data_IF_458898923593
#
_entry.id   IF_458898923593
#
_cell.length_a   1.000
_cell.length_b   1.000
_cell.length_c   1.000
_cell.angle_alpha   90.00
_cell.angle_beta   90.00
_cell.angle_gamma   90.00
#
_symmetry.space_group_name_H-M   'P 1'
#
loop_
_entity.id
_entity.type
_entity.pdbx_description
1 polymer ?
#
# COMPACT_ATOMS: atom_id res chain seq x y z
N UNK A 1 17.21 14.51 23.39
CA UNK A 1 17.82 13.69 22.05
C UNK A 1 18.11 14.73 20.97
N UNK A 2 19.31 14.49 20.24
CA UNK A 2 19.32 15.27 18.86
C UNK A 2 18.12 14.46 18.35
N UNK A 3 17.91 15.58 17.37
CA UNK A 3 16.92 15.17 16.38
C UNK A 3 17.94 14.89 15.53
N UNK A 4 17.48 13.47 14.73
CA UNK A 4 18.20 13.05 13.73
C UNK A 4 17.17 13.00 12.25
N UNK A 5 18.14 13.28 11.02
CA UNK A 5 17.23 13.56 9.69
C UNK A 5 17.89 12.62 9.23
N UNK A 6 17.19 11.92 7.76
CA UNK A 6 16.01 12.38 7.36
C UNK A 6 15.01 11.89 8.76
N UNK A 7 13.56 12.60 9.08
CA UNK A 7 13.08 12.11 9.50
C UNK A 7 11.46 12.23 9.14
N UNK A 8 10.46 10.86 9.24
CA UNK A 8 9.56 10.56 8.81
C UNK A 8 8.47 10.87 10.30
N UNK A 9 7.60 11.94 10.40
CA UNK A 9 6.22 12.82 11.05
C UNK A 9 5.44 11.57 10.52
N UNK A 10 4.60 11.04 11.95
CA UNK A 10 3.11 10.53 11.38
C UNK A 10 2.42 10.94 12.38
N UNK A 11 1.58 11.57 11.70
CA UNK A 11 -0.38 11.94 12.21
C UNK A 11 -1.29 11.02 12.50
N UNK A 12 -1.10 10.12 13.51
CA UNK A 12 -1.91 9.21 14.39
C UNK A 12 -3.52 9.62 13.83
N UNK A 13 -3.67 10.89 14.42
CA UNK A 13 -5.27 11.79 14.60
C UNK A 13 -5.56 11.76 13.10
N UNK A 14 -4.99 11.99 12.02
CA UNK A 14 -5.13 12.44 10.77
C UNK A 14 -5.42 11.13 10.06
N UNK A 15 -4.64 9.89 10.33
CA UNK A 15 -4.90 8.45 10.18
C UNK A 15 -6.18 7.76 10.16
N UNK A 16 -5.98 8.34 12.02
CA UNK A 16 -7.83 7.73 12.38
C UNK A 16 -9.07 8.78 11.60
N UNK A 17 -8.69 9.60 11.37
CA UNK A 17 -9.52 10.19 10.70
C UNK A 17 -10.13 9.67 9.71
N UNK A 18 -9.07 9.39 8.69
CA UNK A 18 -9.24 9.04 7.43
C UNK A 18 -9.82 7.81 7.72
N UNK A 19 -9.10 6.64 8.01
CA UNK A 19 -9.62 5.10 8.74
C UNK A 19 -11.01 5.40 8.85
N UNK A 20 -11.85 6.29 10.16
CA UNK A 20 -12.82 6.35 10.55
C UNK A 20 -14.00 6.39 8.83
N UNK A 21 -13.51 7.62 8.58
CA UNK A 21 -14.50 8.22 7.24
C UNK A 21 -14.72 6.73 6.34
N UNK A 22 -13.42 6.20 5.92
CA UNK A 22 -13.38 4.83 5.00
C UNK A 22 -14.44 4.12 5.44
N UNK A 23 -13.86 3.42 6.86
CA UNK A 23 -14.58 2.19 7.27
C UNK A 23 -15.79 3.04 7.40
N UNK A 24 -16.53 3.66 7.94
CA UNK A 24 -17.74 4.16 8.37
C UNK A 24 -18.46 3.93 7.04
N UNK A 25 -17.91 4.47 5.47
CA UNK A 25 -18.79 4.56 4.51
C UNK A 25 -18.56 3.10 3.68
N UNK A 26 -17.96 1.94 4.09
CA UNK A 26 -17.88 0.79 3.83
C UNK A 26 -18.91 0.02 4.32
N UNK A 27 -19.23 0.21 5.74
CA UNK A 27 -20.02 -0.20 6.34
C UNK A 27 -21.53 0.10 6.46
N UNK A 28 -21.82 1.59 5.94
CA UNK A 28 -22.84 1.75 5.58
C UNK A 28 -23.66 1.07 4.23
N UNK A 29 -22.58 0.38 3.91
CA UNK A 29 -23.13 -0.55 2.43
C UNK A 29 -23.40 -2.00 2.80
N UNK A 30 -22.28 -2.33 3.93
CA UNK A 30 -22.71 -4.00 4.21
C UNK A 30 -21.14 -4.29 3.61
N UNK A 31 -20.07 -3.41 3.56
CA UNK A 31 -18.50 -3.94 3.31
C UNK A 31 -17.65 -4.16 4.75
N UNK A 32 -17.70 -4.93 4.74
CA UNK A 32 -16.22 -4.96 5.80
C UNK A 32 -14.66 -4.59 5.53
N UNK A 33 -14.06 -3.83 6.10
CA UNK A 33 -12.76 -3.53 5.41
C UNK A 33 -11.42 -3.99 6.57
N UNK A 34 -10.78 -4.38 5.28
CA UNK A 34 -9.48 -5.04 5.89
C UNK A 34 -8.19 -3.94 5.38
N UNK A 35 -7.92 -3.08 6.80
CA UNK A 35 -6.84 -2.52 6.75
C UNK A 35 -5.46 -2.65 6.67
N UNK A 36 -5.20 -2.22 5.36
CA UNK A 36 -3.99 -2.92 4.67
C UNK A 36 -2.63 -1.68 5.29
N UNK A 37 -1.55 -2.36 5.89
CA UNK A 37 -0.50 -1.64 6.39
C UNK A 37 0.91 -1.94 5.60
N UNK A 38 0.93 -2.52 4.50
CA UNK A 38 2.18 -2.39 4.00
C UNK A 38 2.86 -1.37 3.35
N UNK A 39 1.88 -0.62 3.20
CA UNK A 39 2.59 1.11 2.43
C UNK A 39 3.58 1.89 3.49
N UNK A 40 2.95 1.27 4.78
CA UNK A 40 4.15 1.50 6.30
C UNK A 40 4.88 0.85 6.53
N UNK A 41 5.37 -0.42 6.24
CA UNK A 41 5.63 -1.39 6.56
C UNK A 41 5.20 -2.24 7.75
N UNK A 42 4.08 -2.26 8.03
CA UNK A 42 3.58 -3.11 8.97
C UNK A 42 3.73 -2.18 10.28
N UNK A 43 4.03 -0.81 10.43
CA UNK A 43 4.05 -0.20 11.34
C UNK A 43 3.21 -0.39 12.50
N UNK A 44 3.49 -0.37 14.22
CA UNK A 44 2.41 -1.21 14.97
C UNK A 44 1.58 -0.38 15.18
N UNK A 45 1.58 1.38 15.44
CA UNK A 45 0.83 2.14 15.85
C UNK A 45 -0.36 2.53 14.82
N UNK A 46 0.11 2.38 13.59
CA UNK A 46 -0.69 2.47 11.66
C UNK A 46 -1.84 1.64 12.42
N UNK A 47 -1.28 0.05 12.70
CA UNK A 47 -1.78 -0.89 12.45
C UNK A 47 -3.06 -0.85 13.82
N UNK A 48 -2.20 -0.67 15.13
CA UNK A 48 -3.57 -0.42 16.21
C UNK A 48 -4.57 1.02 15.66
N UNK A 49 -4.11 1.81 14.94
CA UNK A 49 -4.74 3.43 15.00
C UNK A 49 -6.17 2.56 13.78
N UNK A 50 -5.58 1.65 13.13
CA UNK A 50 -6.72 1.27 11.67
C UNK A 50 -7.56 -0.08 12.71
N UNK A 51 -7.05 -0.63 13.53
CA UNK A 51 -7.95 -1.99 14.75
C UNK A 51 -8.77 -0.57 15.18
N UNK A 52 -8.46 0.35 15.93
CA UNK A 52 -9.07 0.69 16.94
C UNK A 52 -10.34 2.29 16.10
N UNK A 53 -10.41 1.93 14.64
CA UNK A 53 -11.13 2.86 13.74
C UNK A 53 -12.32 1.58 13.39
N UNK A 54 -12.10 0.71 13.43
CA UNK A 54 -13.01 -0.66 13.00
C UNK A 54 -12.63 -1.20 12.21
N UNK A 55 -11.40 -1.26 11.64
CA UNK A 55 -11.00 -2.57 10.89
C UNK A 55 -10.92 -4.07 11.45
N UNK A 56 -12.14 -4.40 10.53
CA UNK A 56 -12.09 -5.87 11.35
C UNK A 56 -11.36 -7.08 11.58
N UNK A 57 -9.87 -6.97 9.86
CA UNK A 57 -8.97 -7.55 10.36
C UNK A 57 -7.86 -6.67 9.77
N UNK A 58 -6.71 -6.93 9.17
CA UNK A 58 -5.52 -6.09 9.17
C UNK A 58 -4.68 -7.22 8.15
N UNK A 59 -4.37 -6.41 6.45
CA UNK A 59 -3.69 -7.03 5.48
C UNK A 59 -2.34 -6.39 5.63
N UNK A 60 -1.58 -7.30 4.99
CA UNK A 60 0.41 -6.98 4.53
C UNK A 60 0.25 -7.72 3.93
N UNK A 61 1.42 -7.81 2.93
CA UNK A 61 2.01 -8.46 1.53
C UNK A 61 3.93 -9.19 2.87
N UNK A 62 3.67 -9.02 3.81
CA UNK A 62 4.95 -9.63 4.59
C UNK A 62 4.57 -10.21 5.50
N UNK A 63 4.95 -11.46 5.94
CA UNK A 63 4.53 -11.94 7.03
C UNK A 63 5.61 -11.49 8.39
N UNK A 64 6.51 -10.91 8.39
CA UNK A 64 7.93 -10.26 9.25
C UNK A 64 6.93 -9.02 9.78
N UNK A 65 6.24 -8.60 8.90
CA UNK A 65 5.08 -7.14 9.40
C UNK A 65 3.84 -7.70 10.42
N UNK A 66 3.76 -8.79 10.45
CA UNK A 66 2.38 -9.26 11.05
C UNK A 66 3.28 -9.72 12.19
N UNK A 67 4.89 -10.26 12.50
CA UNK A 67 5.05 -10.63 13.55
C UNK A 67 5.15 -9.47 14.56
N UNK A 68 6.52 -8.63 13.84
CA UNK A 68 6.47 -7.10 14.48
C UNK A 68 5.39 -6.41 14.99
N UNK A 69 3.48 -6.60 14.85
CA UNK A 69 2.77 -6.20 15.01
C UNK A 69 2.14 -6.45 16.04
N UNK A 70 2.07 -8.38 16.18
CA UNK A 70 2.01 -9.17 17.05
C UNK A 70 2.60 -8.92 18.39
N UNK A 71 3.77 -9.06 18.07
CA UNK A 71 4.52 -8.82 18.86
C UNK A 71 4.72 -7.59 19.64
N UNK A 72 4.34 -5.84 19.31
CA UNK A 72 3.67 -4.92 19.70
C UNK A 72 2.15 -4.61 20.46
N UNK A 73 1.61 -5.96 20.34
CA UNK A 73 0.82 -6.59 21.07
C UNK A 73 -0.92 -5.93 20.07
N UNK A 74 -0.28 -5.83 18.74
CA UNK A 74 -2.03 -5.86 18.00
C UNK A 74 -2.00 -7.33 17.25
N UNK A 75 -3.40 -7.06 18.34
CA UNK A 75 -4.40 -8.45 17.69
C UNK A 75 -5.19 -8.41 16.64
N UNK A 76 -5.80 -9.52 16.51
CA UNK A 76 -7.39 -9.42 15.82
C UNK A 76 -6.48 -10.60 14.12
N UNK A 77 -7.58 -10.59 13.72
CA UNK A 77 -7.09 -11.77 12.28
C UNK A 77 -6.47 -10.44 11.23
N UNK A 78 -5.41 -11.23 10.89
CA UNK A 78 -4.53 -11.08 9.67
C UNK A 78 -4.59 -11.63 8.69
N UNK A 79 -4.75 -10.86 7.54
CA UNK A 79 -4.93 -11.21 5.76
C UNK A 79 -3.52 -11.11 5.16
N UNK A 80 -2.91 -12.22 4.84
CA UNK A 80 -1.50 -11.99 3.77
C UNK A 80 -2.02 -11.90 2.35
N UNK A 81 -2.23 -10.75 1.86
CA UNK A 81 -2.85 -9.86 0.42
C UNK A 81 -1.54 -10.47 -0.62
N UNK A 82 -0.56 -10.90 -0.40
CA UNK A 82 0.53 -10.95 -1.54
C UNK A 82 -0.01 -13.19 -1.34
N UNK A 83 0.23 -13.34 -2.78
CA UNK A 83 0.54 -14.98 -3.26
C UNK A 83 1.30 -15.41 -2.21
N UNK A 84 1.22 -16.08 -1.21
CA UNK A 84 2.35 -16.84 -0.26
C UNK A 84 3.64 -18.45 -1.33
N UNK A 85 4.76 -17.85 -1.68
CA UNK A 85 5.66 -19.11 -1.50
C UNK A 85 5.62 -19.85 -1.14
N UNK A 86 5.89 -21.15 -1.79
CA UNK A 86 5.76 -22.82 -0.17
C UNK A 86 6.50 -22.76 0.73
N UNK A 87 7.58 -21.82 0.25
CA UNK A 87 8.75 -22.06 1.40
C UNK A 87 8.25 -20.81 2.19
N UNK A 88 7.03 -20.26 2.63
CA UNK A 88 6.35 -19.21 3.50
C UNK A 88 5.43 -20.18 4.41
N UNK A 89 4.75 -20.45 3.92
CA UNK A 89 3.05 -21.59 4.09
C UNK A 89 3.82 -22.21 6.31
N UNK A 90 4.67 -22.49 6.40
CA UNK A 90 4.58 -22.49 7.82
C UNK A 90 4.41 -21.35 8.47
N UNK A 91 4.97 -20.46 8.05
CA UNK A 91 4.92 -18.67 8.98
C UNK A 91 3.46 -18.35 8.32
N UNK A 92 2.75 -18.45 7.19
CA UNK A 92 1.40 -17.72 7.06
C UNK A 92 0.12 -18.60 8.33
N UNK A 93 0.56 -19.96 8.34
CA UNK A 93 -0.51 -20.93 9.04
C UNK A 93 -0.35 -19.92 10.30
N UNK A 94 1.39 -20.03 10.72
CA UNK A 94 1.58 -19.38 12.17
C UNK A 94 0.68 -18.64 12.57
N UNK A 95 0.81 -17.46 11.11
CA UNK A 95 0.87 -16.06 11.79
C UNK A 95 -0.28 -15.06 11.23
N UNK A 96 -0.58 -15.93 10.15
CA UNK A 96 -2.22 -15.45 9.55
C UNK A 96 -3.56 -16.07 10.04
N UNK A 97 -4.55 -15.53 9.78
CA UNK A 97 -5.76 -16.22 10.17
C UNK A 97 -6.02 -16.75 8.44
N UNK A 98 -6.08 -15.62 7.71
CA UNK A 98 -6.48 -15.88 6.32
C UNK A 98 -5.48 -15.52 5.18
N UNK A 99 -5.37 -16.16 4.11
CA UNK A 99 -4.58 -15.65 3.05
C UNK A 99 -4.93 -15.72 1.40
N UNK A 100 -4.65 -14.79 0.88
CA UNK A 100 -5.17 -14.66 -0.74
C UNK A 100 -4.53 -15.88 -1.76
N UNK A 101 -4.94 -16.88 -2.50
CA UNK A 101 -4.66 -18.19 -3.31
C UNK A 101 -4.68 -17.77 -4.97
N UNK A 102 -3.69 -18.04 -5.67
CA UNK A 102 -4.17 -18.25 -7.14
C UNK A 102 -3.65 -19.04 -7.83
N UNK A 103 -3.02 -20.73 -6.69
CA UNK A 103 -2.31 -21.89 -7.27
C UNK A 103 -3.19 -23.51 -6.98
N UNK A 104 -3.61 -24.18 -7.45
CA UNK A 104 -3.62 -25.54 -6.85
C UNK A 104 -2.85 -25.95 -5.80
N UNK A 105 -1.34 -25.87 -6.25
CA UNK A 105 -0.22 -26.39 -5.69
C UNK A 105 0.01 -26.06 -4.09
N UNK A 106 -0.09 -24.73 -4.24
CA UNK A 106 -0.17 -24.08 -3.22
C UNK A 106 -1.24 -24.32 -1.91
N UNK A 107 -2.63 -24.86 -2.54
CA UNK A 107 -3.60 -24.67 -1.74
C UNK A 107 -3.36 -26.36 -0.97
N UNK A 108 -2.71 -27.03 -1.76
CA UNK A 108 -2.82 -28.46 -1.69
C UNK A 108 -1.40 -28.75 -0.34
N UNK A 109 -0.53 -27.75 -0.47
CA UNK A 109 0.64 -27.38 0.32
C UNK A 109 0.43 -27.04 1.32
N UNK A 110 -1.16 -26.43 1.74
CA UNK A 110 -1.10 -25.23 2.72
C UNK A 110 -1.93 -26.30 3.95
N UNK A 111 -3.03 -27.27 3.13
CA UNK A 111 -3.33 -28.18 3.73
C UNK A 111 -2.27 -29.41 4.35
N UNK A 112 -1.38 -29.67 3.80
CA UNK A 112 -0.30 -30.99 4.69
C UNK A 112 0.38 -29.35 5.80
N UNK A 113 0.74 -28.13 5.45
CA UNK A 113 1.29 -27.59 6.72
C UNK A 113 -0.03 -27.48 7.67
N UNK A 114 -0.77 -26.93 7.77
CA UNK A 114 -1.93 -27.44 8.28
C UNK A 114 -1.91 -28.47 9.90
N UNK A 115 -2.51 -29.65 8.63
CA UNK A 115 -2.11 -30.97 9.11
C UNK A 115 -0.77 -30.82 10.27
N UNK A 116 0.12 -30.56 9.55
CA UNK A 116 1.45 -30.45 10.65
C UNK A 116 1.31 -30.01 11.73
N UNK A 117 0.66 -28.59 11.62
CA UNK A 117 0.69 -27.69 12.73
C UNK A 117 -0.41 -27.67 13.62
N UNK A 118 -1.67 -28.80 13.28
CA UNK A 118 -3.17 -29.09 13.97
C UNK A 118 -3.73 -27.94 14.16
N UNK A 119 -4.07 -27.15 12.95
CA UNK A 119 -4.43 -25.93 12.38
C UNK A 119 -5.42 -25.68 11.33
N UNK A 120 -6.33 -25.05 11.61
CA UNK A 120 -6.90 -24.68 9.69
C UNK A 120 -6.48 -23.01 9.37
N UNK A 121 -6.56 -22.86 8.63
CA UNK A 121 -6.32 -21.89 7.45
C UNK A 121 -7.41 -21.06 6.68
N UNK A 122 -7.59 -20.02 6.39
CA UNK A 122 -8.92 -19.56 5.49
C UNK A 122 -8.24 -19.35 4.51
N UNK A 123 -8.71 -19.38 3.35
CA UNK A 123 -8.43 -18.51 1.82
C UNK A 123 -9.58 -18.24 1.32
N UNK A 124 -9.28 -16.73 0.72
CA UNK A 124 -9.82 -16.32 -0.41
C UNK A 124 -9.07 -16.58 -1.70
N UNK A 125 -9.81 -17.60 -3.06
CA UNK A 125 -9.03 -17.66 -4.08
C UNK A 125 -9.63 -16.65 -5.12
N UNK A 126 -8.58 -16.09 -5.51
CA UNK A 126 -8.27 -14.64 -6.64
C UNK A 126 -8.63 -15.41 -7.81
N UNK A 127 -9.63 -14.44 -8.73
CA UNK A 127 -10.11 -14.65 -10.10
C UNK A 127 -9.13 -12.79 -10.53
N UNK A 128 -8.93 -13.29 -11.34
CA UNK A 128 -8.17 -11.99 -12.85
C UNK A 128 -9.17 -11.91 -13.57
N UNK A 129 -9.83 -10.28 -13.21
CA UNK A 129 -10.74 -9.90 -13.99
C UNK A 129 -10.24 -9.05 -15.28
N UNK A 130 -9.01 -8.89 -15.50
CA UNK A 130 -8.08 -8.41 -16.03
C UNK A 130 -7.01 -7.40 -16.05
N UNK A 131 -7.23 -7.58 -14.94
CA UNK A 131 -5.52 -6.82 -14.34
C UNK A 131 -4.02 -7.28 -14.77
N UNK A 132 -4.37 -8.71 -14.71
CA UNK A 132 -3.08 -9.57 -15.14
C UNK A 132 -2.18 -9.44 -14.19
N UNK A 133 -2.61 -9.88 -12.99
CA UNK A 133 -1.31 -9.96 -12.11
C UNK A 133 -1.79 -11.24 -11.14
N UNK A 134 -2.46 -11.29 -10.43
CA UNK A 134 -2.42 -12.56 -9.76
C UNK A 134 -4.07 -13.08 -9.93
N UNK A 135 -4.22 -14.17 -10.00
CA UNK A 135 -5.63 -14.97 -9.69
C UNK A 135 -5.94 -15.98 -10.99
N UNK A 136 -7.04 -16.74 -10.69
CA UNK A 136 -7.42 -17.78 -12.31
C UNK A 136 -7.50 -16.96 -13.38
N UNK A 137 -7.11 -17.07 -14.44
CA UNK A 137 -7.72 -16.32 -15.58
C UNK A 137 -9.14 -17.51 -16.32
N UNK A 138 -8.60 -18.67 -16.31
CA UNK A 138 -9.47 -19.52 -16.50
C UNK A 138 -11.02 -19.56 -15.48
N UNK A 139 -12.02 -19.67 -15.74
CA UNK A 139 -13.44 -19.59 -14.47
C UNK A 139 -13.74 -21.01 -14.42
N UNK A 140 -13.20 -21.60 -15.32
CA UNK A 140 -13.79 -22.96 -14.99
C UNK A 140 -12.68 -23.54 -14.11
N UNK A 141 -11.60 -23.68 -14.33
CA UNK A 141 -10.51 -24.24 -13.80
C UNK A 141 -10.76 -23.57 -12.11
N UNK A 142 -10.72 -22.47 -12.08
CA UNK A 142 -11.26 -21.18 -10.40
C UNK A 142 -12.00 -22.15 -10.10
N UNK A 143 -13.09 -22.54 -10.49
CA UNK A 143 -14.70 -22.93 -10.05
C UNK A 143 -14.12 -24.50 -9.34
N UNK A 144 -13.36 -25.49 -10.45
CA UNK A 144 -12.56 -26.61 -10.38
C UNK A 144 -11.65 -26.48 -8.77
N UNK A 145 -10.82 -25.21 -8.74
CA UNK A 145 -10.44 -25.39 -7.43
C UNK A 145 -10.85 -25.12 -6.20
N UNK A 146 -11.85 -24.25 -6.47
CA UNK A 146 -12.69 -24.01 -5.59
C UNK A 146 -13.65 -25.42 -4.50
N UNK A 147 -14.00 -26.35 -5.58
CA UNK A 147 -14.78 -27.44 -5.28
C UNK A 147 -13.62 -28.53 -4.70
N UNK A 148 -12.39 -28.35 -5.46
CA UNK A 148 -11.25 -29.16 -4.39
C UNK A 148 -10.97 -28.25 -3.25
N UNK A 149 -10.94 -27.44 -2.70
CA UNK A 149 -10.45 -26.91 -1.20
C UNK A 149 -11.67 -27.52 -0.45
N UNK A 150 -13.18 -26.99 -1.08
CA UNK A 150 -13.99 -27.37 0.04
C UNK A 150 -14.49 -28.82 0.04
N UNK A 151 -13.62 -29.86 -1.26
CA UNK A 151 -14.06 -31.33 -0.63
C UNK A 151 -13.04 -31.98 -0.26
N UNK A 152 -11.64 -31.24 -0.74
CA UNK A 152 -10.61 -32.48 -0.45
C UNK A 152 -9.52 -32.08 0.55
N UNK A 153 -9.42 -30.70 0.96
CA UNK A 153 -8.91 -29.84 1.98
C UNK A 153 -9.43 -29.53 3.33
N UNK A 154 -9.87 -30.77 3.84
CA UNK A 154 -10.12 -30.15 5.73
C UNK A 154 -9.97 -29.47 6.61
N UNK A 155 -8.59 -28.93 6.04
CA UNK A 155 -8.01 -28.28 7.30
C UNK A 155 -7.73 -26.82 6.26
N UNK A 156 -8.05 -26.98 5.28
CA UNK A 156 -8.12 -24.95 4.49
C UNK A 156 -9.68 -24.87 4.18
N UNK A 157 -10.03 -23.61 4.60
CA UNK A 157 -11.57 -23.31 5.17
C UNK A 157 -11.77 -22.38 3.49
N UNK A 158 -12.40 -22.45 2.55
CA UNK A 158 -13.04 -21.93 1.29
C UNK A 158 -13.68 -20.29 2.30
N UNK A 159 -13.10 -19.54 2.24
CA UNK A 159 -13.92 -18.57 3.22
C UNK A 159 -14.60 -17.55 1.86
N UNK A 160 -13.94 -17.61 0.65
CA UNK A 160 -14.61 -16.58 -0.49
C UNK A 160 -13.59 -16.57 -1.51
N UNK A 161 -14.29 -16.16 -2.32
CA UNK A 161 -13.13 -15.59 -3.72
C UNK A 161 -13.14 -13.75 -3.94
N UNK A 162 -12.02 -13.54 -4.68
CA UNK A 162 -11.48 -12.19 -4.39
C UNK A 162 -11.01 -11.67 -5.96
N UNK A 163 -10.72 -10.22 -6.12
CA UNK A 163 -10.13 -9.87 -7.25
C UNK A 163 -9.35 -8.34 -7.01
N UNK A 164 -8.23 -8.53 -7.72
CA UNK A 164 -7.60 -7.08 -7.56
C UNK A 164 -7.40 -6.48 -8.63
N UNK A 165 -7.66 -5.30 -8.93
CA UNK A 165 -8.04 -4.11 -9.73
C UNK A 165 -6.95 -3.12 -9.45
N UNK A 166 -5.95 -2.65 -10.72
CA UNK A 166 -5.54 -1.05 -11.31
C UNK A 166 -3.86 -1.62 -10.02
N UNK A 167 -3.32 -2.68 -10.01
CA UNK A 167 -2.30 -2.37 -9.47
C UNK A 167 -1.29 -2.78 -10.53
N UNK A 168 -1.75 -3.07 -11.53
CA UNK A 168 -0.51 -3.54 -12.61
C UNK A 168 -1.11 -2.94 -13.44
N UNK A 169 -2.35 -3.81 -14.46
CA UNK A 169 -3.07 -3.61 -15.52
C UNK A 169 -3.96 -2.12 -15.44
N UNK A 170 -3.41 -1.52 -14.78
CA UNK A 170 -4.28 -0.31 -14.38
C UNK A 170 -5.70 -0.13 -14.35
N UNK A 171 -6.09 -1.55 -14.46
CA UNK A 171 -7.48 -1.94 -14.64
C UNK A 171 -8.72 -1.15 -13.97
N UNK A 172 -9.63 -0.28 -14.92
CA UNK A 172 -10.32 0.79 -13.22
C UNK A 172 -11.63 -0.51 -12.55
N UNK A 173 -11.67 -0.23 -11.63
CA UNK A 173 -13.06 -1.24 -11.02
C UNK A 173 -14.28 -0.47 -12.00
N UNK A 174 -15.23 -1.38 -11.93
CA UNK A 174 -16.82 -0.83 -12.24
C UNK A 174 -17.51 -1.86 -12.06
N UNK A 175 -18.87 -1.44 -11.72
CA UNK A 175 -19.86 -2.42 -11.55
C UNK A 175 -19.95 -3.63 -11.98
N UNK A 176 -19.63 -3.76 -13.58
CA UNK A 176 -20.11 -4.58 -14.49
C UNK A 176 -18.62 -6.08 -13.87
N UNK A 177 -17.46 -5.41 -13.35
CA UNK A 177 -16.19 -6.29 -12.95
C UNK A 177 -16.97 -6.82 -11.71
N UNK A 178 -17.54 -6.50 -10.90
CA UNK A 178 -18.10 -6.79 -9.70
C UNK A 178 -19.23 -7.48 -9.92
N UNK A 179 -19.92 -7.43 -11.00
CA UNK A 179 -21.22 -8.39 -11.45
C UNK A 179 -20.39 -9.98 -12.26
N UNK A 180 -19.64 -9.16 -12.26
CA UNK A 180 -18.56 -10.82 -13.14
C UNK A 180 -17.89 -12.20 -11.46
N UNK A 181 -17.52 -10.98 -10.71
CA UNK A 181 -16.93 -11.37 -9.55
C UNK A 181 -17.96 -12.06 -8.54
N UNK A 182 -19.17 -11.11 -8.61
CA UNK A 182 -20.23 -11.94 -7.87
C UNK A 182 -21.01 -13.32 -9.23
N UNK A 183 -20.97 -13.25 -10.14
CA UNK A 183 -21.41 -14.28 -10.70
C UNK A 183 -20.61 -15.86 -10.83
N UNK A 184 -19.22 -15.53 -10.48
CA UNK A 184 -18.44 -16.29 -10.44
C UNK A 184 -18.31 -17.25 -8.78
N UNK A 185 -18.68 -16.33 -8.06
CA UNK A 185 -19.14 -16.77 -6.41
C UNK A 185 -20.03 -17.62 -6.47
N UNK A 186 -21.46 -17.02 -7.64
CA UNK A 186 -22.46 -18.15 -7.64
C UNK A 186 -22.45 -19.27 -8.58
N UNK A 187 -21.50 -19.15 -8.91
CA UNK A 187 -21.06 -20.52 -9.70
C UNK A 187 -20.77 -21.65 -8.71
N UNK A 188 -19.59 -21.05 -8.13
CA UNK A 188 -19.35 -22.03 -6.94
C UNK A 188 -20.34 -22.52 -5.78
N UNK A 189 -20.75 -21.39 -5.21
CA UNK A 189 -21.47 -21.59 -4.39
C UNK A 189 -22.74 -22.53 -4.48
N UNK A 190 -22.85 -22.84 -6.05
CA UNK A 190 -23.81 -24.01 -6.80
C UNK A 190 -22.87 -25.18 -6.56
N UNK A 191 -21.62 -25.10 -6.67
CA UNK A 191 -21.15 -26.62 -6.93
C UNK A 191 -20.76 -27.12 -4.73
N UNK A 192 -20.29 -26.00 -4.33
CA UNK A 192 -20.22 -26.58 -2.85
C UNK A 192 -21.72 -26.72 -2.06
N UNK A 193 -22.97 -26.20 -2.57
CA UNK A 193 -23.75 -26.14 -1.67
C UNK A 193 -23.66 -25.25 -0.52
N UNK A 194 -23.07 -24.20 -0.46
CA UNK A 194 -23.14 -22.75 1.08
C UNK A 194 -22.97 -21.94 0.18
N UNK A 195 -23.52 -21.25 0.45
CA UNK A 195 -22.77 -19.17 0.57
C UNK A 195 -21.20 -18.57 0.93
N UNK A 196 -20.69 -18.38 -0.10
CA UNK A 196 -19.61 -18.15 0.18
C UNK A 196 -19.63 -16.66 1.74
N UNK A 197 -18.66 -16.64 2.71
CA UNK A 197 -18.54 -15.70 3.19
C UNK A 197 -18.08 -14.26 2.83
N UNK A 198 -17.18 -14.32 2.33
CA UNK A 198 -16.48 -13.51 1.35
C UNK A 198 -16.18 -13.34 0.01
N UNK A 199 -17.08 -12.13 -0.14
CA UNK A 199 -16.88 -11.66 -1.83
C UNK A 199 -16.17 -10.38 -1.84
N UNK A 200 -14.50 -10.54 -1.94
CA UNK A 200 -13.65 -9.82 -1.85
C UNK A 200 -13.55 -8.69 -2.64
N UNK A 201 -14.00 -7.64 -3.38
CA UNK A 201 -14.10 -6.49 -4.36
C UNK A 201 -13.22 -5.51 -4.76
N UNK A 202 -11.83 -5.72 -3.86
CA UNK A 202 -10.57 -5.40 -4.37
C UNK A 202 -9.94 -4.79 -3.26
N UNK A 203 -9.39 -3.39 -3.90
CA UNK A 203 -8.26 -2.49 -3.32
C UNK A 203 -8.60 -1.14 -3.13
N UNK A 204 -7.98 -0.01 -2.77
CA UNK A 204 -8.56 1.11 -2.55
C UNK A 204 -9.22 1.80 -3.45
N UNK A 205 -8.50 1.44 -5.17
CA UNK A 205 -9.41 1.73 -6.08
C UNK A 205 -10.76 1.33 -6.18
N UNK A 206 -10.91 0.02 -5.90
CA UNK A 206 -12.61 -0.25 -5.76
C UNK A 206 -13.46 0.62 -5.00
N UNK A 207 -13.00 1.38 -3.71
CA UNK A 207 -13.51 2.00 -2.93
C UNK A 207 -14.39 3.65 -3.84
N UNK A 208 -13.77 3.65 -5.06
CA UNK A 208 -14.84 4.71 -5.52
C UNK A 208 -16.06 4.11 -6.11
N UNK A 209 -16.28 2.90 -5.93
CA UNK A 209 -17.90 2.29 -5.93
C UNK A 209 -18.45 2.43 -5.45
N UNK A 210 -17.71 2.55 -3.82
CA UNK A 210 -18.52 2.97 -2.55
C UNK A 210 -18.91 4.25 -2.18
N UNK A 211 -17.95 5.09 -2.78
CA UNK A 211 -17.99 6.55 -2.83
C UNK A 211 -18.55 6.73 -3.67
N UNK A 212 -19.13 6.37 -4.97
CA UNK A 212 -20.38 6.73 -5.43
C UNK A 212 -21.75 6.23 -5.60
N UNK A 213 -22.04 4.86 -4.35
CA UNK A 213 -23.13 4.30 -4.01
C UNK A 213 -23.51 3.46 -5.52
N UNK A 214 -22.13 3.16 -6.41
CA UNK A 214 -22.20 2.14 -7.05
C UNK A 214 -21.59 0.64 -6.91
N UNK A 215 -21.61 0.32 -5.83
CA UNK A 215 -20.43 -0.96 -5.51
C UNK A 215 -21.84 -1.66 -5.77
N UNK A 216 -22.16 -3.04 -6.46
CA UNK A 216 -23.07 -4.06 -6.02
C UNK A 216 -23.11 -4.87 -4.96
N UNK A 217 -24.62 -4.76 -4.43
CA UNK A 217 -25.26 -5.44 -3.57
C UNK A 217 -24.25 -7.20 -3.61
N UNK A 218 -23.92 -7.48 -2.33
CA UNK A 218 -23.06 -8.54 -2.50
C UNK A 218 -21.41 -8.73 -2.69
N UNK A 219 -21.15 -7.54 -2.71
CA UNK A 219 -19.30 -7.46 -2.84
C UNK A 219 -19.65 -7.13 -1.08
N UNK A 220 -18.92 -7.81 -0.49
CA UNK A 220 -19.05 -7.49 1.09
C UNK A 220 -17.62 -7.16 1.96
N UNK A 221 -16.30 -7.14 1.19
CA UNK A 221 -15.03 -7.13 1.92
C UNK A 221 -14.25 -5.78 1.18
N UNK A 222 -13.45 -5.61 1.10
CA UNK A 222 -12.74 -4.42 0.47
C UNK A 222 -11.56 -4.43 1.48
N UNK A 223 -10.30 -4.27 0.96
CA UNK A 223 -8.58 -4.42 1.25
C UNK A 223 -7.87 -2.63 0.86
N UNK A 224 -7.84 -1.74 2.07
CA UNK A 224 -8.08 -0.38 1.78
C UNK A 224 -6.62 0.19 2.51
N UNK A 225 -5.93 0.38 1.89
CA UNK A 225 -4.94 1.09 2.61
C UNK A 225 -4.32 2.08 2.49
N UNK A 226 -3.85 2.87 1.11
CA UNK A 226 -3.87 4.02 0.81
C UNK A 226 -4.46 5.21 0.38
N UNK A 227 -5.78 5.02 0.66
CA UNK A 227 -7.27 5.96 1.30
C UNK A 227 -6.81 6.29 2.96
N UNK A 228 -7.01 5.55 3.14
CA UNK A 228 -6.53 5.54 5.26
C UNK A 228 -4.99 6.47 4.98
N UNK A 229 -4.03 5.78 4.55
CA UNK A 229 -2.52 6.21 4.62
C UNK A 229 -2.55 7.84 4.13
N UNK A 230 -2.70 7.62 2.62
CA UNK A 230 -2.06 9.71 2.13
C UNK A 230 -3.90 9.59 1.81
N UNK A 231 -4.85 8.95 1.15
CA UNK A 231 -6.00 9.88 0.85
C UNK A 231 -5.47 10.45 -0.49
N UNK A 232 -4.72 10.36 -1.31
CA UNK A 232 -3.70 11.08 -2.29
C UNK A 232 -4.32 10.54 -3.65
N UNK A 233 -4.07 9.09 -3.81
CA UNK A 233 -4.24 8.28 -5.31
C UNK A 233 -5.73 8.63 -6.09
N UNK A 234 -6.69 8.53 -5.32
CA UNK A 234 -8.30 9.04 -5.74
C UNK A 234 -8.28 10.62 -6.27
N UNK A 235 -8.46 11.27 -5.05
CA UNK A 235 -8.26 12.48 -5.09
C UNK A 235 -7.00 13.32 -5.78
N UNK A 236 -6.15 13.51 -6.28
CA UNK A 236 -4.86 13.60 -7.13
C UNK A 236 -4.94 12.88 -8.51
N UNK A 237 -4.56 11.49 -8.01
CA UNK A 237 -4.34 10.91 -9.14
C UNK A 237 -5.51 10.78 -10.50
N UNK A 238 -6.37 10.34 -9.56
CA UNK A 238 -7.77 9.85 -10.24
C UNK A 238 -8.49 11.39 -10.36
N UNK A 239 -7.96 12.30 -10.06
CA UNK A 239 -8.91 13.72 -9.98
C UNK A 239 -10.42 13.71 -9.34
N UNK A 240 -10.50 12.80 -8.53
CA UNK A 240 -11.84 12.78 -7.83
C UNK A 240 -11.89 13.48 -6.80
N UNK A 241 -12.60 15.38 -6.97
CA UNK A 241 -12.37 15.84 -6.04
C UNK A 241 -13.05 15.95 -5.04
N UNK A 242 -14.42 15.15 -5.01
CA UNK A 242 -15.60 15.10 -3.83
C UNK A 242 -15.10 14.55 -2.88
N UNK A 243 -13.77 13.82 -2.42
CA UNK A 243 -13.07 12.92 -1.75
C UNK A 243 -12.55 13.79 -0.64
N UNK A 244 -12.63 15.16 -0.34
CA UNK A 244 -11.75 16.15 0.11
C UNK A 244 -12.22 15.82 1.78
N UNK A 245 -12.90 15.10 2.54
CA UNK A 245 -13.14 14.35 3.84
C UNK A 245 -12.04 13.75 4.15
N UNK A 246 -11.05 12.99 3.57
CA UNK A 246 -9.95 12.21 3.57
C UNK A 246 -8.62 13.30 3.15
N UNK A 247 -7.69 13.32 4.63
CA UNK A 247 -6.99 14.32 4.60
C UNK A 247 -5.48 13.36 4.12
N UNK A 248 -4.69 14.58 3.43
CA UNK A 248 -3.55 14.20 2.45
C UNK A 248 -2.33 14.53 3.16
N UNK A 249 -2.24 14.92 4.42
CA UNK A 249 -0.78 15.32 5.47
C UNK A 249 -0.95 14.84 6.53
N UNK A 250 -1.15 13.46 6.09
CA UNK A 250 -0.63 12.54 7.71
C UNK A 250 0.52 12.14 7.76
N UNK A 251 1.57 12.12 6.69
CA UNK A 251 2.98 12.37 6.50
C UNK A 251 3.60 13.21 5.61
N UNK A 252 4.34 13.74 7.31
CA UNK A 252 5.63 14.34 6.39
C UNK A 252 7.69 14.25 6.74
N UNK A 253 8.03 13.99 5.78
CA UNK A 253 9.29 14.02 5.59
C UNK A 253 10.20 15.34 5.49
N UNK A 254 11.08 14.94 6.71
CA UNK A 254 11.95 16.13 7.42
C UNK A 254 13.34 15.85 6.70
N UNK A 255 14.31 16.81 6.00
CA UNK A 255 15.72 16.80 5.61
C UNK A 255 16.19 17.56 5.70
N UNK A 256 17.31 17.81 6.76
CA UNK A 256 18.59 18.86 6.72
C UNK A 256 18.97 19.46 5.56
N UNK A 257 19.11 21.18 5.19
CA UNK A 257 19.77 21.65 4.40
C UNK A 257 21.83 21.31 4.80
N UNK A 258 22.51 20.80 3.97
CA UNK A 258 23.92 20.00 4.57
C UNK A 258 24.83 21.11 3.36
N UNK A 259 24.33 21.65 2.56
CA UNK A 259 24.94 22.78 1.37
C UNK A 259 23.93 23.59 0.41
N UNK A 260 24.45 24.78 0.54
CA UNK A 260 23.77 25.98 -0.03
C UNK A 260 25.29 26.79 -0.90
N UNK A 261 24.83 26.96 -2.20
CA UNK A 261 25.68 27.26 -3.65
C UNK A 261 25.12 28.03 -4.68
N UNK A 262 25.57 28.67 -5.11
CA UNK A 262 25.12 29.18 -6.36
C UNK A 262 26.25 28.58 -7.27
N UNK A 263 25.40 27.43 -8.31
CA UNK A 263 25.97 26.71 -9.05
C UNK A 263 25.27 26.73 -10.79
N UNK A 264 25.99 26.82 -11.76
CA UNK A 264 25.49 26.38 -12.86
C UNK A 264 24.35 25.49 -12.84
N UNK A 265 23.23 25.63 -13.35
CA UNK A 265 21.94 24.48 -13.94
C UNK A 265 22.40 23.54 -14.85
N UNK A 266 23.24 23.54 -15.58
CA UNK A 266 24.22 22.93 -16.28
C UNK A 266 25.68 22.24 -16.25
N UNK A 267 25.72 20.99 -16.31
CA UNK A 267 27.04 20.72 -15.66
C UNK A 267 28.09 20.39 -16.64
N UNK A 268 29.52 20.87 -16.40
CA UNK A 268 30.23 20.87 -17.36
C UNK A 268 31.35 19.58 -17.89
N UNK A 269 31.66 19.06 -18.95
CA UNK A 269 32.11 18.12 -18.93
C UNK A 269 31.38 17.35 -20.10
N UNK A 270 32.27 16.32 -20.28
CA UNK A 270 31.69 15.33 -21.18
C UNK A 270 30.95 14.43 -20.42
N UNK A 271 29.54 13.95 -21.07
CA UNK A 271 28.70 13.58 -20.13
C UNK A 271 28.68 11.54 -20.54
N UNK A 272 28.34 11.07 -19.26
CA UNK A 272 28.11 9.63 -19.17
C UNK A 272 26.82 9.36 -18.81
N UNK A 273 26.48 7.95 -18.33
CA UNK A 273 25.65 7.88 -17.87
C UNK A 273 25.30 8.11 -15.95
N UNK A 274 24.68 8.25 -15.31
CA UNK A 274 24.95 8.33 -14.30
C UNK A 274 25.12 7.25 -12.84
N UNK A 275 24.89 7.39 -11.84
CA UNK A 275 25.22 6.31 -10.70
C UNK A 275 23.59 4.96 -11.07
N UNK A 276 22.62 5.36 -11.49
CA UNK A 276 21.41 4.61 -11.53
C UNK A 276 21.13 4.00 -12.87
N UNK A 277 22.91 3.95 -13.99
CA UNK A 277 22.66 3.84 -15.49
C UNK A 277 21.51 5.07 -16.20
N UNK A 278 21.02 6.13 -15.63
CA UNK A 278 20.42 7.06 -16.57
C UNK A 278 21.16 7.88 -17.77
N UNK A 279 20.84 8.49 -18.39
CA UNK A 279 21.57 9.41 -19.50
C UNK A 279 20.16 10.81 -18.77
N UNK A 280 20.37 11.35 -17.70
CA UNK A 280 19.63 12.49 -17.29
C UNK A 280 19.62 14.04 -18.40
N UNK A 281 18.58 14.77 -18.52
CA UNK A 281 18.63 15.97 -19.47
C UNK A 281 18.55 17.13 -18.56
N UNK A 282 19.36 18.08 -18.84
CA UNK A 282 19.83 18.98 -18.52
C UNK A 282 19.10 20.20 -19.13
N UNK A 283 18.57 21.18 -18.28
CA UNK A 283 18.12 22.41 -18.73
C UNK A 283 19.00 23.94 -17.90
N UNK A 284 19.40 24.40 -19.69
CA UNK A 284 20.62 25.70 -18.91
C UNK A 284 19.63 26.91 -18.81
N UNK A 285 19.98 27.13 -17.28
CA UNK A 285 19.16 28.59 -16.74
C UNK A 285 19.82 29.08 -15.73
N UNK A 286 21.39 29.08 -16.31
CA UNK A 286 22.59 29.98 -15.96
C UNK A 286 22.80 29.29 -14.59
N UNK A 287 23.53 30.29 -13.40
CA UNK A 287 23.64 30.39 -12.33
C UNK A 287 22.38 30.59 -11.46
N UNK A 288 22.01 29.31 -10.37
CA UNK A 288 20.90 29.51 -9.78
C UNK A 288 21.17 29.08 -8.65
N UNK A 289 20.90 29.03 -7.66
CA UNK A 289 20.92 29.09 -5.93
C UNK A 289 20.48 27.68 -5.60
N UNK A 290 20.85 26.64 -5.04
CA UNK A 290 21.08 24.93 -4.81
C UNK A 290 21.37 24.76 -3.47
N UNK A 291 20.83 23.71 -2.78
CA UNK A 291 21.04 23.73 -1.91
C UNK A 291 21.01 21.43 -2.09
N UNK A 292 21.83 20.95 -0.78
CA UNK A 292 21.77 19.74 -1.05
C UNK A 292 21.16 19.38 0.59
N UNK A 293 20.35 18.17 0.82
CA UNK A 293 19.79 17.69 1.75
C UNK A 293 20.29 16.47 1.98
N UNK A 294 20.73 16.30 3.39
CA UNK A 294 21.03 14.92 3.55
C UNK A 294 19.62 13.87 3.78
N UNK A 295 19.10 13.56 2.34
CA UNK A 295 18.31 12.72 2.16
C UNK A 295 18.69 12.29 0.47
N UNK A 296 18.64 10.70 0.22
CA UNK A 296 18.79 10.31 -0.96
C UNK A 296 17.72 9.64 -1.67
N UNK A 297 18.30 8.73 -2.47
CA UNK A 297 17.12 7.56 -3.55
C UNK A 297 17.59 6.66 -2.61
N UNK A 298 18.04 6.41 -1.57
CA UNK A 298 18.28 5.35 -0.57
C UNK A 298 16.77 5.54 0.53
N UNK A 299 16.80 6.33 0.87
CA UNK A 299 15.49 6.77 1.44
C UNK A 299 14.51 6.24 1.32
N UNK A 300 13.71 7.22 -0.25
CA UNK A 300 12.94 7.75 -0.58
C UNK A 300 12.37 6.46 -1.65
N UNK A 301 13.46 6.10 -2.66
CA UNK A 301 13.46 5.86 -3.97
C UNK A 301 13.31 7.03 -4.84
N UNK A 302 12.24 7.13 -5.72
CA UNK A 302 12.34 8.73 -6.75
C UNK A 302 12.30 9.95 -6.26
N UNK A 303 13.46 10.31 -5.95
CA UNK A 303 13.93 11.84 -5.56
C UNK A 303 12.79 12.82 -6.27
N UNK A 304 12.42 12.66 -7.20
CA UNK A 304 11.97 13.36 -8.62
C UNK A 304 10.03 13.52 -8.58
N UNK A 305 9.76 13.05 -7.53
CA UNK A 305 8.25 12.43 -7.47
C UNK A 305 8.08 13.40 -5.68
N UNK A 306 9.13 13.76 -5.26
CA UNK A 306 8.71 14.40 -3.43
C UNK A 306 8.11 15.52 -3.81
N UNK A 307 6.95 16.07 -3.05
CA UNK A 307 6.87 16.88 -2.84
C UNK A 307 6.84 18.37 -1.94
N UNK A 308 7.72 19.12 -2.32
CA UNK A 308 8.17 20.16 -1.24
C UNK A 308 6.84 20.96 -0.79
N UNK A 309 6.99 21.43 0.60
CA UNK A 309 6.13 22.14 0.88
C UNK A 309 6.60 23.52 1.12
N UNK A 310 7.70 23.34 0.89
CA UNK A 310 8.56 25.04 0.62
C UNK A 310 8.02 25.81 -0.92
N UNK A 311 7.02 26.99 -0.88
CA UNK A 311 7.20 27.77 -1.93
C UNK A 311 8.39 27.54 -2.68
N UNK A 312 8.75 27.92 -3.86
CA UNK A 312 9.62 28.01 -4.93
C UNK A 312 10.72 27.10 -4.99
N UNK A 313 10.40 25.71 -3.76
CA UNK A 313 11.07 24.57 -3.90
C UNK A 313 11.24 23.87 -5.00
N UNK A 314 12.28 23.38 -5.81
CA UNK A 314 11.99 22.24 -6.61
C UNK A 314 13.18 21.07 -6.92
N UNK A 315 12.65 19.66 -6.61
CA UNK A 315 13.63 18.83 -6.72
C UNK A 315 14.69 18.65 -7.92
N UNK A 316 15.85 18.58 -7.91
CA UNK A 316 16.50 18.40 -9.29
C UNK A 316 16.69 17.12 -9.97
N UNK A 317 16.96 16.23 -8.73
CA UNK A 317 17.27 15.46 -8.76
C UNK A 317 18.60 14.67 -7.45
N UNK A 318 19.44 13.42 -7.68
CA UNK A 318 20.28 13.38 -6.86
C UNK A 318 20.92 11.86 -6.42
N UNK A 319 21.82 11.91 -5.42
CA UNK A 319 22.16 10.71 -5.85
C UNK A 319 21.48 9.61 -4.59
N UNK A 320 22.52 8.48 -4.20
CA UNK A 320 22.37 7.90 -3.02
C UNK A 320 21.42 8.39 -1.69
N UNK A 321 22.82 8.80 -1.33
CA UNK A 321 22.27 9.75 -0.29
C UNK A 321 22.26 11.73 -0.28
N UNK A 322 22.15 12.17 -1.41
CA UNK A 322 21.61 13.44 -1.37
C UNK A 322 21.06 14.05 -2.53
N UNK A 323 20.19 14.75 -1.99
CA UNK A 323 18.84 14.99 -3.07
C UNK A 323 19.22 16.56 -3.16
N UNK A 324 19.21 17.41 -4.33
CA UNK A 324 19.36 18.35 -4.62
C UNK A 324 18.54 19.13 -5.49
N UNK A 325 18.04 20.28 -4.83
CA UNK A 325 17.02 20.95 -4.98
C UNK A 325 17.37 22.16 -4.95
N UNK A 326 16.74 23.03 -6.30
CA UNK A 326 16.90 24.85 -6.90
C UNK A 326 16.02 24.80 -5.52
N UNK A 327 16.16 26.43 -5.09
CA UNK A 327 16.06 26.87 -3.86
C UNK A 327 16.10 28.91 -4.37
N UNK A 328 16.49 28.81 -5.75
CA UNK A 328 16.85 30.26 -5.95
C UNK A 328 15.07 30.98 -5.93
N UNK A 329 14.21 30.43 -6.10
CA UNK A 329 12.62 31.23 -6.18
C UNK A 329 12.13 31.02 -4.88
N UNK A 330 12.69 30.28 -3.62
CA UNK A 330 12.27 30.48 -2.76
C UNK A 330 11.86 31.58 -1.44
N UNK A 331 10.78 31.90 -0.90
CA UNK A 331 11.04 33.55 -0.46
C UNK A 331 11.66 33.39 0.54
N UNK A 332 11.86 32.08 1.71
CA UNK A 332 12.78 31.90 2.40
C UNK A 332 14.38 31.78 2.18
N UNK A 333 15.11 32.67 2.12
CA UNK A 333 16.20 32.53 2.26
C UNK A 333 17.24 31.05 3.03
N UNK A 334 17.47 29.75 2.53
CA UNK A 334 17.79 28.55 3.18
C UNK A 334 19.06 28.91 3.71
N UNK A 335 19.39 28.32 4.59
CA UNK A 335 20.93 27.84 5.40
C UNK A 335 21.07 26.39 5.52
N UNK A 336 22.59 25.87 5.81
CA UNK A 336 23.03 24.61 6.12
C UNK A 336 22.64 25.16 7.47
N UNK A 337 21.84 23.87 7.81
CA UNK A 337 20.78 23.29 9.25
C UNK A 337 19.66 24.11 9.45
N UNK A 338 18.86 24.21 7.82
CA UNK A 338 17.50 24.54 8.03
C UNK A 338 16.79 23.18 7.86
N UNK A 339 15.51 22.76 7.73
CA UNK A 339 14.79 21.73 7.96
C UNK A 339 13.69 21.76 6.59
N UNK A 340 14.21 21.52 5.85
CA UNK A 340 13.08 21.21 4.52
C UNK A 340 12.21 20.19 4.62
N UNK A 341 11.08 20.43 4.57
CA UNK A 341 9.19 19.43 4.66
C UNK A 341 8.90 19.25 3.31
N UNK A 342 8.71 17.72 3.20
CA UNK A 342 7.60 17.43 1.79
C UNK A 342 6.80 16.18 2.21
N UNK A 343 5.67 16.87 1.33
CA UNK A 343 4.97 15.56 1.03
C UNK A 343 5.14 14.77 0.54
N UNK A 344 4.57 13.25 0.90
CA UNK A 344 5.13 11.38 0.02
C UNK A 344 3.85 11.71 -0.88
N UNK A 345 4.19 10.32 -1.99
CA UNK A 345 3.44 9.72 -2.30
C UNK A 345 3.72 8.08 -1.85
N UNK A 346 2.76 7.08 -2.64
CA UNK A 346 2.40 5.90 -2.03
C UNK A 346 4.33 5.21 -1.91
N UNK A 347 4.79 5.28 -3.30
CA UNK A 347 6.32 5.11 -2.96
C UNK A 347 7.27 5.64 -2.15
N UNK A 348 6.93 7.14 -1.69
CA UNK A 348 7.98 6.90 -0.78
C UNK A 348 7.75 6.12 0.37
N UNK A 349 6.63 6.21 0.94
CA UNK A 349 6.46 5.33 2.09
C UNK A 349 6.94 4.07 1.74
N UNK A 350 6.33 3.35 1.29
CA UNK A 350 7.43 1.78 0.85
C UNK A 350 9.16 2.16 1.32
N UNK A 351 9.61 3.00 0.82
CA UNK A 351 10.77 3.10 1.04
C UNK A 351 10.99 3.96 2.42
N UNK A 352 10.82 4.37 2.36
CA UNK A 352 11.11 5.65 3.99
C UNK A 352 10.48 4.88 5.32
N UNK A 353 9.32 4.48 5.33
CA UNK A 353 9.06 3.25 6.71
C UNK A 353 10.00 2.06 6.44
N UNK A 354 10.75 1.17 5.45
CA UNK A 354 10.74 -0.01 5.78
C UNK A 354 12.78 0.44 6.00
N UNK A 355 13.15 1.47 6.15
CA UNK A 355 14.63 2.37 6.63
C UNK A 355 15.00 2.38 7.95
N UNK A 356 15.58 1.94 8.37
CA UNK A 356 16.19 1.62 9.82
C UNK A 356 16.37 3.32 9.99
N UNK A 357 17.52 3.66 9.06
CA UNK A 357 18.65 5.19 8.96
C UNK A 357 17.18 6.60 8.86
N UNK A 358 16.03 6.28 8.62
CA UNK A 358 14.75 7.14 8.95
C UNK A 358 14.00 7.14 10.36
N UNK A 359 14.05 8.44 11.59
CA UNK A 359 13.98 8.64 12.52
C UNK A 359 11.91 8.49 12.44
N UNK A 360 11.28 7.59 12.71
CA UNK A 360 10.03 7.49 13.03
C UNK A 360 9.13 8.27 14.03
N UNK A 361 9.03 9.37 13.94
CA UNK A 361 8.03 10.05 14.98
C UNK A 361 6.91 10.18 14.96
N UNK A 362 5.92 9.33 15.69
CA UNK A 362 4.88 9.78 15.63
C UNK A 362 3.57 10.59 16.97
N UNK A 363 2.82 11.37 16.21
CA UNK A 363 2.12 12.63 16.91
C UNK A 363 0.75 12.13 16.62
N UNK A 364 0.09 12.52 17.76
CA UNK A 364 -1.46 12.79 17.68
C UNK A 364 -2.59 14.22 17.82
#
# INVERSE_FOLDING_TARGET
MVRKYPQLEVDLSILRSNARQVITRCQQQGIRVCGVVKGVDGLPEVARAMRLCGAEELGTSRLEQVERCRAAGVGGPWLLIRIPGLSELPDVVRLCETSLQSERVTLDALEEECVLQGKTHRVIVMADLGDLREGFWDKDEMVDVCVHVERELPHVELAGVGVNLTCYGSTKPTPEKMQALLAIAARIEKHIGRKLEIVSGGATSSYTLVHWGTMPAGINHLRIGENILLGKDLQVGWGIQDMDYLRMDGFTLRAEVVEVREKPTYPIGEFAIDAFGRKPVYVDRGIRRRAILALGRADVGELESLIPREAGLTVIGGSSDHCIVDVEDCPRRLEVGDIVEFSLCYSHLLYATSRSDITIQFVN
#
